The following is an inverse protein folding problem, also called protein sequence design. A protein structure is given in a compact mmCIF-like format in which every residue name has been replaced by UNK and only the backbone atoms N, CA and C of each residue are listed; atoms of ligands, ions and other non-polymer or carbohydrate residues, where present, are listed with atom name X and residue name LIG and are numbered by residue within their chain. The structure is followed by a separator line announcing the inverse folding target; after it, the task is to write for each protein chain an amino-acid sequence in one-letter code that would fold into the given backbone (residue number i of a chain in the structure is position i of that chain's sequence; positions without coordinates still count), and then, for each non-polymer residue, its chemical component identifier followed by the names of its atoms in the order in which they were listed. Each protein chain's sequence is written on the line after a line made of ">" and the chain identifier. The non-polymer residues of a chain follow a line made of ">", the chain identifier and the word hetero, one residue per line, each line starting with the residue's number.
data_IF_594689844275
#
_entry.id   IF_594689844275
#
_cell.length_a   1.000
_cell.length_b   1.000
_cell.length_c   1.000
_cell.angle_alpha   90.00
_cell.angle_beta   90.00
_cell.angle_gamma   90.00
#
_symmetry.space_group_name_H-M   'P 1'
#
loop_
_entity.id
_entity.type
_entity.pdbx_description
1 polymer ?
#
# COMPACT_ATOMS: atom_id res chain seq x y z
N UNK A 1 3.11 51.48 6.58
CA UNK A 1 3.34 50.64 7.73
C UNK A 1 2.51 49.72 6.72
N UNK A 2 3.75 48.87 5.80
CA UNK A 2 3.64 47.37 5.26
C UNK A 2 3.99 46.20 6.07
N UNK A 3 2.85 45.82 6.68
CA UNK A 3 2.79 44.07 6.79
C UNK A 3 2.97 43.08 5.70
N UNK A 4 4.22 42.47 6.22
CA UNK A 4 4.54 41.63 5.44
C UNK A 4 3.64 40.17 5.42
N UNK A 5 3.19 39.89 4.43
CA UNK A 5 2.29 38.51 3.92
C UNK A 5 2.97 37.39 4.63
N UNK A 6 3.05 37.16 5.44
CA UNK A 6 3.41 35.25 6.02
C UNK A 6 2.97 34.71 4.69
N UNK A 7 4.37 34.28 3.99
CA UNK A 7 4.20 32.84 2.90
C UNK A 7 4.16 31.79 3.67
N UNK A 8 3.06 30.90 3.87
CA UNK A 8 2.43 29.79 4.02
C UNK A 8 3.99 28.39 3.57
N UNK A 9 4.59 28.28 4.44
CA UNK A 9 5.58 27.40 4.03
C UNK A 9 4.69 25.89 3.43
N UNK A 10 5.37 26.02 2.18
CA UNK A 10 4.27 24.98 1.47
C UNK A 10 4.92 23.28 1.82
N UNK A 11 4.16 22.67 2.81
CA UNK A 11 4.73 21.34 2.91
C UNK A 11 5.45 20.63 2.23
N UNK A 12 6.50 19.82 3.21
CA UNK A 12 7.87 19.41 2.80
C UNK A 12 7.16 18.26 1.97
N UNK A 13 7.00 17.44 0.57
CA UNK A 13 6.59 16.42 -0.34
C UNK A 13 6.69 15.61 0.81
N UNK A 14 5.38 14.82 1.54
CA UNK A 14 5.68 13.54 1.79
C UNK A 14 6.03 11.93 0.83
N UNK A 15 7.04 11.31 1.97
CA UNK A 15 7.33 10.36 1.04
C UNK A 15 6.77 9.38 0.56
N UNK A 16 7.06 8.71 -0.44
CA UNK A 16 5.71 8.24 -0.81
C UNK A 16 6.06 6.28 -0.93
N UNK A 17 5.00 5.54 -0.91
CA UNK A 17 4.67 4.11 -0.86
C UNK A 17 4.25 3.66 -2.54
N UNK A 18 4.63 2.49 -2.88
CA UNK A 18 3.77 2.24 -4.32
C UNK A 18 2.80 2.54 -4.89
N UNK A 19 1.64 2.76 -3.55
CA UNK A 19 0.24 3.14 -4.00
C UNK A 19 0.41 4.75 -3.37
N UNK A 20 1.13 5.33 -3.31
CA UNK A 20 1.69 6.40 -2.98
C UNK A 20 1.93 7.28 -4.05
N UNK A 21 3.37 6.89 -4.76
CA UNK A 21 3.61 6.85 -6.28
C UNK A 21 2.75 6.93 -6.95
N UNK A 22 2.30 5.80 -6.85
CA UNK A 22 0.68 5.71 -7.77
C UNK A 22 -0.16 7.12 -7.95
N UNK A 23 -0.69 6.96 -6.74
CA UNK A 23 -1.24 8.50 -6.29
C UNK A 23 -1.02 9.70 -6.70
N UNK A 24 0.34 10.17 -6.61
CA UNK A 24 1.14 11.61 -6.79
C UNK A 24 1.14 11.79 -8.26
N UNK A 25 1.28 10.25 -9.00
CA UNK A 25 1.52 10.10 -10.84
C UNK A 25 -0.08 10.43 -10.92
N UNK A 26 -1.28 9.91 -10.35
CA UNK A 26 -2.33 10.34 -11.08
C UNK A 26 -2.69 11.43 -10.86
N UNK A 27 -2.45 12.16 -9.57
CA UNK A 27 -2.85 13.44 -8.93
C UNK A 27 -2.56 14.68 -10.36
N UNK A 28 -1.22 13.89 -11.18
CA UNK A 28 -1.13 14.91 -11.88
C UNK A 28 -1.29 14.76 -13.18
N UNK A 29 -1.69 14.21 -13.17
CA UNK A 29 -2.23 13.82 -14.88
C UNK A 29 -3.65 13.03 -15.52
N UNK A 30 -4.38 13.21 -14.17
CA UNK A 30 -5.39 12.45 -14.40
C UNK A 30 -6.70 13.85 -13.71
N UNK A 31 -6.30 14.24 -12.97
CA UNK A 31 -6.99 14.88 -11.97
C UNK A 31 -7.60 16.22 -13.18
N UNK A 32 -8.98 16.70 -13.34
CA UNK A 32 -9.30 17.65 -13.83
C UNK A 32 -9.82 16.42 -15.52
N UNK A 33 -9.86 15.50 -15.60
CA UNK A 33 -9.70 14.94 -16.97
C UNK A 33 -11.26 14.01 -16.37
N UNK A 34 -12.10 14.84 -18.00
CA UNK A 34 -13.81 13.41 -17.72
C UNK A 34 -13.68 12.35 -18.01
N UNK A 35 -13.97 11.35 -18.11
CA UNK A 35 -13.78 10.49 -17.97
C UNK A 35 -15.05 9.56 -19.55
N UNK A 36 -14.83 9.92 -20.72
CA UNK A 36 -15.51 10.24 -22.00
C UNK A 36 -15.87 8.36 -22.23
N UNK A 37 -15.46 7.09 -21.56
CA UNK A 37 -15.80 5.80 -21.98
C UNK A 37 -15.02 4.76 -21.27
N UNK A 38 -15.16 4.11 -20.89
CA UNK A 38 -14.99 2.96 -19.77
C UNK A 38 -14.87 1.48 -21.18
N UNK A 39 -13.55 0.64 -20.93
CA UNK A 39 -13.80 -0.58 -21.97
C UNK A 39 -13.30 -1.57 -20.64
N UNK A 40 -13.81 -2.55 -20.24
CA UNK A 40 -13.44 -3.76 -19.13
C UNK A 40 -13.26 -4.81 -20.19
N UNK A 41 -12.39 -5.01 -20.65
CA UNK A 41 -11.72 -5.88 -21.48
C UNK A 41 -11.73 -7.45 -20.69
N UNK A 42 -11.33 -6.84 -19.77
CA UNK A 42 -12.05 -8.57 -18.32
C UNK A 42 -12.79 -8.18 -17.12
N UNK A 43 -13.93 -9.23 -16.98
CA UNK A 43 -14.28 -8.94 -15.98
C UNK A 43 -14.13 -8.86 -14.54
N UNK A 44 -12.68 -9.68 -14.37
CA UNK A 44 -12.02 -10.07 -12.99
C UNK A 44 -11.67 -8.86 -12.36
N UNK A 45 -11.15 -8.06 -12.82
CA UNK A 45 -10.62 -6.93 -12.21
C UNK A 45 -11.87 -5.99 -11.67
N UNK A 46 -13.34 -6.05 -11.98
CA UNK A 46 -14.20 -5.40 -11.76
C UNK A 46 -15.42 -6.11 -10.58
N UNK A 47 -15.12 -7.53 -10.33
CA UNK A 47 -15.97 -8.72 -10.19
C UNK A 47 -16.40 -8.33 -8.22
N UNK A 48 -15.76 -7.22 -7.99
CA UNK A 48 -16.71 -6.29 -6.66
C UNK A 48 -17.39 -5.74 -6.77
N UNK A 49 -17.76 -5.13 -8.40
CA UNK A 49 -18.78 -4.22 -8.01
C UNK A 49 -19.94 -4.67 -8.56
N UNK A 50 -21.06 -4.28 -7.49
CA UNK A 50 -21.82 -5.02 -7.59
C UNK A 50 -23.30 -4.64 -8.85
N UNK A 51 -22.56 -3.61 -9.56
CA UNK A 51 -23.35 -3.28 -11.00
C UNK A 51 -23.13 -3.90 -12.27
N UNK A 52 -21.81 -5.05 -11.96
CA UNK A 52 -21.31 -5.71 -12.96
C UNK A 52 -20.33 -5.21 -13.94
N UNK A 53 -20.00 -5.26 -14.49
CA UNK A 53 -18.34 -4.74 -15.93
C UNK A 53 -19.39 -3.73 -16.67
N UNK A 54 -20.98 -3.66 -17.06
CA UNK A 54 -21.72 -2.44 -17.89
C UNK A 54 -21.89 -1.21 -16.98
N UNK A 55 -22.65 -1.62 -15.61
CA UNK A 55 -22.93 -0.73 -14.63
C UNK A 55 -21.48 -0.18 -14.41
N UNK A 56 -20.55 -0.96 -14.48
CA UNK A 56 -19.54 -0.39 -13.49
C UNK A 56 -18.81 1.33 -14.79
N UNK A 57 -19.33 0.47 -15.87
CA UNK A 57 -18.85 1.13 -17.15
C UNK A 57 -19.44 2.61 -17.38
N UNK A 58 -20.92 2.49 -16.92
CA UNK A 58 -21.99 3.64 -17.31
C UNK A 58 -21.93 4.47 -16.16
N UNK A 59 -20.86 3.92 -14.98
CA UNK A 59 -21.13 4.61 -13.65
C UNK A 59 -20.47 5.59 -13.63
N UNK A 60 -18.86 5.66 -14.13
CA UNK A 60 -17.74 6.38 -14.88
C UNK A 60 -17.91 7.01 -15.77
N UNK A 61 -18.14 6.53 -16.90
CA UNK A 61 -18.78 7.84 -17.91
C UNK A 61 -19.37 9.29 -17.69
N UNK A 62 -18.78 9.99 -18.31
CA UNK A 62 -19.15 11.57 -18.38
C UNK A 62 -18.86 12.40 -16.79
N UNK A 63 -18.23 11.33 -16.13
CA UNK A 63 -17.66 12.01 -14.72
C UNK A 63 -16.27 12.39 -14.69
N UNK A 64 -16.24 13.70 -13.65
CA UNK A 64 -15.13 14.13 -13.79
C UNK A 64 -13.93 14.01 -12.51
N UNK A 65 -12.68 13.14 -12.77
CA UNK A 65 -12.14 13.20 -11.46
C UNK A 65 -11.44 14.37 -10.98
N UNK A 66 -12.08 14.51 -9.66
CA UNK A 66 -11.78 15.91 -8.80
C UNK A 66 -10.38 15.44 -8.10
N UNK A 67 -9.62 14.40 -7.52
CA UNK A 67 -8.79 14.34 -7.00
C UNK A 67 -8.19 12.77 -7.01
N UNK A 68 -6.87 12.42 -6.52
CA UNK A 68 -6.31 11.26 -6.05
C UNK A 68 -5.93 11.10 -4.67
N UNK A 69 -6.60 10.32 -3.64
CA UNK A 69 -6.06 9.89 -2.47
C UNK A 69 -6.08 8.40 -2.09
N UNK A 70 -5.55 8.28 -1.23
CA UNK A 70 -4.70 7.11 -0.17
C UNK A 70 -4.95 6.41 0.85
N UNK A 71 -5.89 5.73 1.69
CA UNK A 71 -5.48 4.87 2.48
C UNK A 71 -5.10 3.35 2.71
N UNK A 72 -3.55 3.38 3.21
CA UNK A 72 -2.63 2.02 3.10
C UNK A 72 -2.45 1.45 1.75
N UNK A 73 -3.08 0.37 1.33
CA UNK A 73 -2.90 -0.18 0.01
C UNK A 73 -4.13 0.32 -0.99
N UNK A 74 -5.29 0.70 -0.93
CA UNK A 74 -5.90 1.66 -1.22
C UNK A 74 -5.86 2.77 -2.28
N UNK A 75 -5.97 2.93 -3.39
CA UNK A 75 -6.64 4.56 -3.74
C UNK A 75 -7.32 4.33 -4.29
N UNK A 76 -7.45 5.53 -4.16
CA UNK A 76 -9.23 6.15 -5.11
C UNK A 76 -9.11 7.60 -5.79
N UNK A 77 -10.05 7.82 -7.01
CA UNK A 77 -10.01 9.03 -7.50
C UNK A 77 -11.27 9.17 -7.29
N UNK A 78 -11.50 10.13 -6.56
CA UNK A 78 -12.85 11.22 -5.78
C UNK A 78 -13.42 11.31 -7.69
N UNK A 79 -14.79 11.54 -7.51
CA UNK A 79 -15.88 12.31 -8.87
C UNK A 79 -16.34 13.28 -8.69
N UNK A 80 -17.16 14.14 -9.36
CA UNK A 80 -17.65 15.22 -9.47
C UNK A 80 -19.01 15.02 -8.88
N UNK A 81 -19.55 14.00 -8.95
CA UNK A 81 -20.92 13.71 -7.96
C UNK A 81 -20.62 13.02 -7.10
N UNK A 82 -19.82 13.05 -6.01
CA UNK A 82 -19.39 12.16 -4.67
C UNK A 82 -19.29 10.98 -4.84
N UNK A 83 -19.03 9.98 -5.75
CA UNK A 83 -18.54 8.63 -5.66
C UNK A 83 -17.41 8.88 -6.10
N UNK A 84 -16.23 7.66 -6.24
CA UNK A 84 -14.74 7.44 -6.70
C UNK A 84 -14.94 6.36 -6.89
N UNK A 85 -14.16 6.42 -8.29
CA UNK A 85 -13.20 5.67 -8.36
C UNK A 85 -12.34 4.53 -7.22
N UNK A 86 -12.42 3.20 -6.98
CA UNK A 86 -11.59 2.60 -5.62
C UNK A 86 -11.25 1.89 -6.32
N UNK A 87 -9.67 2.09 -6.14
CA UNK A 87 -8.94 0.76 -6.76
C UNK A 87 -7.68 -0.23 -5.74
N UNK A 88 -7.27 -1.04 -5.66
CA UNK A 88 -6.35 -1.97 -5.20
C UNK A 88 -5.82 -2.63 -6.32
N UNK A 89 -4.26 -2.29 -5.86
CA UNK A 89 -3.70 -2.94 -7.01
C UNK A 89 -3.09 -4.34 -7.17
N UNK A 90 -3.51 -4.93 -5.77
CA UNK A 90 -3.11 -6.59 -5.60
C UNK A 90 -1.54 -6.69 -5.46
N UNK A 91 -1.18 -7.32 -6.48
CA UNK A 91 0.34 -8.39 -6.50
C UNK A 91 0.86 -7.68 -7.94
N UNK A 92 0.16 -7.62 -8.87
CA UNK A 92 0.62 -7.16 -10.18
C UNK A 92 0.00 -6.07 -10.75
N UNK A 93 -1.14 -5.11 -10.11
CA UNK A 93 -1.91 -4.60 -11.09
C UNK A 93 -1.09 -2.97 -10.73
N UNK A 94 -1.87 -2.35 -12.01
CA UNK A 94 -0.55 -1.14 -12.33
C UNK A 94 -2.10 -0.13 -12.80
N UNK A 95 -1.75 0.91 -12.88
CA UNK A 95 -2.63 2.34 -13.52
C UNK A 95 -1.45 2.83 -14.01
N UNK A 96 -1.67 3.05 -15.19
CA UNK A 96 -0.66 3.71 -16.24
C UNK A 96 -1.62 4.91 -16.82
N UNK A 97 -0.62 5.88 -17.22
CA UNK A 97 -1.76 6.78 -17.91
C UNK A 97 -0.68 6.58 -19.28
N UNK A 98 -1.63 6.37 -20.67
CA UNK A 98 -0.39 6.42 -21.51
C UNK A 98 -1.30 7.52 -22.92
N UNK A 99 -0.56 7.35 -23.96
CA UNK A 99 -1.08 8.06 -24.55
C UNK A 99 -2.13 7.17 -25.84
N UNK A 100 -3.33 7.74 -25.73
CA UNK A 100 -4.52 7.22 -26.60
C UNK A 100 -4.06 6.25 -27.81
N UNK A 101 -3.16 6.92 -28.32
CA UNK A 101 -2.67 5.68 -29.72
C UNK A 101 -1.30 4.94 -29.39
N UNK A 102 -0.75 5.14 -27.79
CA UNK A 102 -0.06 3.82 -27.50
C UNK A 102 -0.59 2.03 -28.12
N UNK A 103 0.07 1.22 -28.17
CA UNK A 103 0.27 0.03 -28.16
C UNK A 103 -0.50 -0.61 -26.88
N UNK A 104 -1.58 -1.46 -26.87
CA UNK A 104 -2.31 -1.95 -25.58
C UNK A 104 -0.99 -2.69 -24.88
N UNK A 105 -0.79 -2.50 -23.81
CA UNK A 105 -0.45 -3.72 -22.88
C UNK A 105 -0.73 -4.91 -22.72
N UNK A 106 0.26 -6.05 -22.91
CA UNK A 106 -0.29 -6.99 -23.19
C UNK A 106 -1.71 -7.97 -22.07
N UNK A 107 -1.67 -6.85 -20.68
CA UNK A 107 -2.33 -7.33 -19.50
C UNK A 107 -3.42 -6.24 -19.38
N UNK A 108 -3.42 -5.45 -20.19
CA UNK A 108 -4.77 -4.47 -20.07
C UNK A 108 -6.07 -5.07 -19.87
N UNK A 109 -6.43 -4.98 -18.64
CA UNK A 109 -7.77 -5.47 -18.11
C UNK A 109 -8.85 -4.46 -18.34
N UNK A 110 -8.89 -2.96 -17.90
CA UNK A 110 -9.78 -2.10 -17.86
C UNK A 110 -8.85 -0.70 -18.29
N UNK A 111 -9.76 0.00 -19.55
CA UNK A 111 -8.99 1.15 -20.12
C UNK A 111 -10.01 2.53 -19.68
N UNK A 112 -9.64 3.48 -19.44
CA UNK A 112 -10.64 4.43 -19.00
C UNK A 112 -10.06 6.06 -20.38
N UNK A 113 -11.21 6.04 -21.11
CA UNK A 113 -10.81 7.11 -22.40
C UNK A 113 -10.77 8.60 -21.42
N UNK A 114 -9.82 9.50 -21.38
CA UNK A 114 -9.88 10.67 -21.17
C UNK A 114 -9.95 11.84 -21.68
N UNK A 115 -10.49 12.74 -21.30
CA UNK A 115 -10.75 13.91 -22.06
C UNK A 115 -10.40 15.58 -21.23
N UNK A 116 -10.19 16.39 -21.72
CA UNK A 116 -10.42 17.97 -20.88
C UNK A 116 -8.72 18.08 -20.18
N UNK A 117 -8.10 17.83 -18.86
CA UNK A 117 -7.06 18.11 -18.74
C UNK A 117 -6.37 16.88 -18.97
N UNK A 118 -6.44 15.17 -19.14
CA UNK A 118 -5.65 14.56 -19.69
C UNK A 118 -6.38 14.45 -21.31
N UNK A 119 -6.65 15.12 -22.56
CA UNK A 119 -6.98 14.95 -23.08
C UNK A 119 -6.00 14.17 -24.16
N UNK A 120 -6.14 13.10 -25.20
CA UNK A 120 -5.21 12.44 -25.73
C UNK A 120 -4.45 11.38 -25.06
N UNK A 121 -5.23 10.93 -23.94
CA UNK A 121 -4.60 10.02 -22.96
C UNK A 121 -5.38 8.85 -22.92
N UNK A 122 -5.35 7.97 -22.11
CA UNK A 122 -6.02 6.82 -21.75
C UNK A 122 -5.50 6.40 -19.91
N UNK A 123 -6.08 5.89 -19.37
CA UNK A 123 -5.76 5.45 -17.60
C UNK A 123 -6.08 3.94 -17.92
N UNK A 124 -5.01 3.01 -17.81
CA UNK A 124 -5.10 1.74 -18.21
C UNK A 124 -4.68 1.19 -16.49
N UNK A 125 -5.93 0.21 -16.30
CA UNK A 125 -5.28 -0.69 -15.39
C UNK A 125 -5.09 -2.39 -15.66
N UNK A 126 -3.67 -2.48 -15.43
CA UNK A 126 -2.88 -3.25 -16.06
C UNK A 126 -2.73 -4.45 -14.97
N UNK A 127 -3.16 -5.22 -15.32
CA UNK A 127 -2.76 -6.53 -14.06
C UNK A 127 -3.01 -7.94 -14.45
N UNK A 128 -1.90 -8.48 -14.80
CA UNK A 128 -1.18 -9.72 -15.02
C UNK A 128 -1.80 -11.32 -14.16
N UNK A 129 -1.65 -10.66 -13.28
CA UNK A 129 -2.33 -12.07 -12.04
C UNK A 129 -3.32 -12.06 -11.38
N UNK A 130 -4.32 -11.06 -11.69
CA UNK A 130 -5.76 -10.53 -11.65
C UNK A 130 -6.17 -10.55 -9.82
N UNK A 131 -5.43 -10.13 -9.27
CA UNK A 131 -5.62 -9.86 -7.80
C UNK A 131 -6.10 -8.55 -7.42
N UNK A 132 -5.83 -7.74 -8.37
CA UNK A 132 -6.31 -5.92 -8.07
C UNK A 132 -7.72 -6.18 -7.95
N UNK A 133 -8.10 -5.12 -8.06
CA UNK A 133 -9.69 -4.73 -8.72
C UNK A 133 -9.92 -3.28 -8.09
N UNK A 134 -10.96 -2.93 -9.11
CA UNK A 134 -11.59 -1.36 -9.11
C UNK A 134 -12.76 -1.68 -8.96
N UNK A 135 -14.11 -0.65 -8.41
CA UNK A 135 -15.26 -0.84 -8.18
C UNK A 135 -15.71 0.55 -8.02
N UNK A 136 -16.68 1.19 -8.32
CA UNK A 136 -17.21 2.31 -7.95
C UNK A 136 -17.89 2.74 -6.32
N UNK A 137 -17.65 3.63 -5.77
CA UNK A 137 -17.93 3.69 -4.41
C UNK A 137 -19.13 4.69 -4.14
N UNK A 138 -20.00 4.65 -4.15
CA UNK A 138 -21.02 5.44 -3.70
C UNK A 138 -21.19 6.54 -2.50
N UNK A 139 -21.08 7.63 -3.11
CA UNK A 139 -20.76 8.17 -1.80
C UNK A 139 -19.15 8.49 -1.66
N UNK A 140 -18.33 7.97 -2.03
CA UNK A 140 -16.90 7.22 -1.81
C UNK A 140 -16.16 8.86 -1.66
N UNK A 141 -16.26 9.74 -2.05
CA UNK A 141 -15.37 11.04 -3.13
C UNK A 141 -14.21 10.84 -1.22
N UNK A 142 -14.62 11.74 -0.46
CA UNK A 142 -13.98 11.42 0.52
C UNK A 142 -13.06 10.82 1.66
N UNK A 143 -13.89 9.40 1.63
CA UNK A 143 -13.62 7.95 1.85
C UNK A 143 -14.45 7.17 1.12
N UNK A 144 -14.04 6.11 0.72
CA UNK A 144 -14.59 4.77 0.52
C UNK A 144 -15.68 4.50 1.61
N UNK A 145 -16.64 4.12 1.78
CA UNK A 145 -17.43 3.14 3.01
C UNK A 145 -16.39 1.72 3.13
N UNK A 146 -16.04 0.91 1.98
CA UNK A 146 -15.94 0.04 1.79
C UNK A 146 -14.02 -0.11 2.21
N UNK A 147 -13.37 0.84 2.71
CA UNK A 147 -12.35 0.68 3.29
C UNK A 147 -11.81 1.86 4.63
N UNK A 148 -13.36 2.36 4.88
CA UNK A 148 -13.41 2.75 6.52
C UNK A 148 -12.63 2.21 7.41
N UNK A 149 -12.60 0.91 7.48
CA UNK A 149 -12.47 -0.11 8.20
C UNK A 149 -10.74 0.09 8.65
N UNK A 150 -10.33 0.75 7.44
CA UNK A 150 -8.98 0.21 6.91
C UNK A 150 -7.86 1.83 8.02
N UNK A 151 -6.98 0.98 8.82
CA UNK A 151 -6.03 1.76 9.85
C UNK A 151 -5.39 2.56 8.99
N UNK A 152 -5.07 3.65 9.53
CA UNK A 152 -3.63 4.68 8.97
C UNK A 152 -2.26 3.95 9.02
N UNK A 153 -1.66 4.30 8.26
CA UNK A 153 -0.02 3.90 8.53
C UNK A 153 0.67 4.58 8.94
N UNK A 154 1.53 4.31 9.48
CA UNK A 154 2.76 4.98 9.94
C UNK A 154 3.03 6.47 9.21
N UNK A 155 3.07 6.59 7.74
CA UNK A 155 3.55 7.63 7.37
C UNK A 155 2.14 8.89 7.06
N UNK A 156 1.68 8.44 7.62
CA UNK A 156 0.27 9.41 7.30
C UNK A 156 0.29 10.37 8.74
N UNK A 157 0.12 11.61 8.46
CA UNK A 157 -0.02 12.64 9.35
C UNK A 157 -0.80 12.52 10.68
N UNK A 158 -2.07 11.91 10.37
CA UNK A 158 -2.75 11.82 11.06
C UNK A 158 -2.75 10.20 11.99
N UNK A 159 -1.85 9.62 11.69
CA UNK A 159 -1.70 8.24 12.66
C UNK A 159 -1.11 8.66 14.13
N UNK A 160 -2.28 7.54 14.64
CA UNK A 160 -2.14 8.00 16.03
C UNK A 160 -1.16 6.83 16.94
N UNK A 161 0.16 7.10 17.11
CA UNK A 161 0.73 6.11 17.36
C UNK A 161 0.50 5.27 18.94
N UNK A 162 0.06 6.29 20.00
CA UNK A 162 -0.53 5.82 21.24
C UNK A 162 -1.63 4.91 21.51
N UNK A 163 -2.90 5.56 20.53
CA UNK A 163 -3.76 4.65 20.30
C UNK A 163 -3.44 2.80 19.75
N UNK A 164 -2.58 3.22 18.43
CA UNK A 164 -1.93 1.72 18.31
C UNK A 164 -0.94 1.19 19.12
N UNK A 165 -0.18 1.59 19.92
CA UNK A 165 0.78 1.24 20.54
C UNK A 165 -0.22 0.08 21.69
N UNK A 166 -1.12 0.70 21.91
CA UNK A 166 -2.21 0.35 23.05
C UNK A 166 -3.33 -1.16 22.39
N UNK A 167 -3.44 -1.05 21.57
CA UNK A 167 -4.24 -2.00 20.83
C UNK A 167 -3.05 -3.05 20.70
N UNK A 168 -2.02 -2.90 20.34
CA UNK A 168 -0.96 -4.28 19.88
C UNK A 168 -1.03 -4.38 21.25
N UNK A 169 -0.51 -3.68 22.27
CA UNK A 169 -0.24 -4.51 23.81
C UNK A 169 -1.34 -4.98 24.66
N UNK A 170 -2.87 -4.89 24.05
CA UNK A 170 -3.63 -5.80 24.57
C UNK A 170 -4.28 -6.73 23.74
N UNK A 171 -3.21 -7.54 22.73
CA UNK A 171 -3.75 -8.32 22.17
C UNK A 171 -2.57 -9.12 22.44
N UNK A 172 -2.75 -10.71 22.80
CA UNK A 172 -1.68 -12.00 22.84
C UNK A 172 -1.45 -12.74 21.78
N UNK A 173 -2.00 -12.00 20.39
CA UNK A 173 -1.85 -12.73 19.16
C UNK A 173 0.37 -12.35 18.75
N UNK A 174 0.65 -12.58 18.14
CA UNK A 174 1.82 -12.77 17.38
C UNK A 174 1.87 -11.01 16.80
N UNK A 175 2.98 -10.88 17.02
CA UNK A 175 3.38 -8.94 16.83
C UNK A 175 3.38 -9.77 15.19
N UNK A 176 3.91 -10.05 14.40
CA UNK A 176 3.82 -10.14 12.79
C UNK A 176 2.68 -9.90 12.54
N UNK A 177 1.72 -10.99 13.18
CA UNK A 177 0.09 -11.43 12.68
C UNK A 177 -0.39 -9.37 13.10
N UNK A 178 0.06 -8.80 13.92
CA UNK A 178 -0.51 -7.66 14.28
C UNK A 178 -0.10 -6.39 13.54
N UNK A 179 1.07 -6.83 12.71
CA UNK A 179 1.90 -5.87 11.65
C UNK A 179 1.13 -6.07 10.39
N UNK A 180 0.77 -7.08 10.16
CA UNK A 180 -0.21 -7.24 8.91
C UNK A 180 -1.64 -6.66 9.04
N UNK A 181 -1.90 -7.01 10.27
CA UNK A 181 -3.50 -5.98 10.68
C UNK A 181 -4.12 -5.40 9.66
N UNK A 182 -4.47 -5.07 8.55
CA UNK A 182 -4.67 -3.59 7.85
C UNK A 182 -5.57 -2.35 8.87
N UNK A 183 -6.15 -3.30 9.92
CA UNK A 183 -7.52 -2.70 10.63
C UNK A 183 -6.79 -2.04 11.55
N UNK A 184 -5.48 -2.35 12.26
CA UNK A 184 -4.64 -2.04 13.05
C UNK A 184 -3.91 -0.74 12.84
N UNK A 185 -2.91 -1.02 11.79
CA UNK A 185 -1.75 -0.09 10.49
C UNK A 185 -1.89 -0.99 9.62
N UNK A 186 -1.96 0.04 8.63
CA UNK A 186 -1.93 -0.30 7.07
C UNK A 186 -0.68 0.31 6.08
N UNK A 187 -0.80 -0.73 5.44
CA UNK A 187 0.15 -0.65 4.62
C UNK A 187 1.52 -1.66 5.02
N UNK A 188 1.82 -1.76 6.00
CA UNK A 188 2.59 -2.66 6.20
C UNK A 188 2.42 -4.34 5.93
N UNK A 189 3.29 -4.97 4.80
CA UNK A 189 3.32 -5.73 4.00
C UNK A 189 4.43 -7.06 4.85
N UNK A 190 4.18 -8.52 3.84
CA UNK A 190 5.09 -9.07 4.45
C UNK A 190 6.61 -8.78 4.12
N UNK A 191 7.10 -7.70 3.53
CA UNK A 191 8.77 -7.68 3.36
C UNK A 191 9.20 -6.38 4.80
N UNK A 192 7.74 -5.23 4.74
CA UNK A 192 7.71 -4.42 5.78
C UNK A 192 8.12 -5.36 7.03
N UNK A 193 7.74 -6.07 6.97
CA UNK A 193 7.05 -6.06 8.94
C UNK A 193 8.59 -7.45 9.23
N UNK A 194 8.68 -8.30 8.74
CA UNK A 194 10.04 -8.91 8.67
C UNK A 194 11.71 -8.11 8.53
N UNK A 195 11.49 -7.11 7.62
CA UNK A 195 12.42 -5.67 8.44
C UNK A 195 12.42 -5.36 9.37
N UNK A 196 11.16 -4.54 9.64
CA UNK A 196 11.29 -4.16 10.81
C UNK A 196 10.98 -4.94 12.21
N UNK A 197 10.53 -5.95 11.81
CA UNK A 197 10.58 -7.11 13.52
C UNK A 197 12.66 -7.01 13.31
N UNK A 198 13.49 -7.31 12.06
CA UNK A 198 14.64 -7.49 12.06
C UNK A 198 15.51 -6.10 12.70
N UNK A 199 15.07 -5.03 12.67
CA UNK A 199 15.66 -4.03 12.73
C UNK A 199 15.46 -3.41 14.49
N UNK A 200 14.16 -4.07 14.94
CA UNK A 200 14.00 -3.89 16.29
C UNK A 200 14.11 -5.25 17.47
N UNK A 201 15.20 -6.30 16.44
CA UNK A 201 15.96 -7.63 16.87
C UNK A 201 14.53 -8.46 17.97
N UNK A 202 12.47 -8.22 17.50
CA UNK A 202 11.77 -8.83 17.95
C UNK A 202 11.30 -9.83 17.01
N UNK A 203 11.58 -11.61 17.82
CA UNK A 203 10.85 -12.49 16.99
C UNK A 203 9.14 -12.22 16.76
N UNK A 204 8.74 -12.25 15.32
CA UNK A 204 7.70 -12.18 14.23
C UNK A 204 6.62 -12.81 15.81
N UNK A 205 6.39 -14.04 16.11
CA UNK A 205 6.03 -15.19 16.79
C UNK A 205 5.68 -14.54 18.67
N UNK A 206 6.79 -13.11 18.48
CA UNK A 206 5.98 -12.51 19.96
C UNK A 206 5.03 -12.12 20.43
N UNK A 207 4.27 -12.42 21.29
CA UNK A 207 2.53 -11.95 21.66
C UNK A 207 2.72 -10.22 21.73
N UNK A 208 1.93 -9.89 21.21
CA UNK A 208 2.00 -8.03 21.62
C UNK A 208 1.93 -7.85 22.82
N UNK A 209 1.46 -8.69 23.84
CA UNK A 209 1.09 -8.42 25.27
C UNK A 209 2.17 -8.35 26.07
N UNK A 210 3.19 -9.07 25.29
CA UNK A 210 4.00 -9.32 26.07
C UNK A 210 5.78 -8.07 25.70
N UNK A 211 5.74 -7.05 25.01
CA UNK A 211 5.76 -6.18 24.61
C UNK A 211 5.87 -4.85 25.22
N UNK A 212 6.72 -4.35 25.75
CA UNK A 212 6.55 -3.18 26.53
C UNK A 212 6.40 -1.88 25.34
N UNK A 213 5.83 -0.94 25.70
CA UNK A 213 5.26 0.09 24.74
C UNK A 213 6.48 0.83 24.42
N UNK A 214 7.90 1.00 24.90
CA UNK A 214 8.97 1.27 24.16
C UNK A 214 9.59 0.63 22.90
N UNK A 215 9.08 -0.80 22.80
CA UNK A 215 9.49 -1.86 22.13
C UNK A 215 8.58 -1.65 20.72
N UNK A 216 7.06 -1.34 21.36
CA UNK A 216 5.92 -1.18 20.34
C UNK A 216 6.55 -0.20 19.26
N UNK A 217 6.79 1.19 20.29
CA UNK A 217 7.15 2.17 19.87
C UNK A 217 8.06 2.25 18.62
N UNK A 218 9.31 1.64 19.08
CA UNK A 218 10.65 1.63 18.45
C UNK A 218 10.78 0.49 16.78
N UNK A 219 9.41 -0.32 17.20
CA UNK A 219 9.22 -1.69 15.66
C UNK A 219 8.39 -0.35 14.92
N UNK A 220 7.09 0.06 15.44
CA UNK A 220 6.84 0.98 14.55
C UNK A 220 7.17 2.46 13.96
N UNK A 221 8.08 2.61 14.71
CA UNK A 221 9.48 3.72 14.01
C UNK A 221 10.89 2.96 12.94
N UNK A 222 10.97 2.04 13.34
CA UNK A 222 11.43 1.06 12.10
C UNK A 222 10.42 0.41 11.30
N UNK A 223 9.43 0.56 11.16
CA UNK A 223 8.39 0.06 9.89
C UNK A 223 7.78 1.31 8.77
N UNK A 224 8.19 2.24 9.98
CA UNK A 224 7.87 3.99 9.07
C UNK A 224 9.06 3.93 7.98
N UNK A 225 10.45 4.03 9.04
CA UNK A 225 11.87 3.90 8.71
C UNK A 225 11.78 3.16 6.77
N UNK A 226 11.37 1.55 7.33
CA UNK A 226 11.64 0.38 6.19
C UNK A 226 10.36 1.22 5.02
N UNK A 227 9.33 1.61 5.34
CA UNK A 227 8.58 2.44 4.12
C UNK A 227 8.76 3.63 3.75
N UNK A 228 10.00 4.34 4.36
CA UNK A 228 10.59 5.37 4.09
C UNK A 228 11.47 5.47 2.63
N UNK A 229 12.78 4.09 3.05
CA UNK A 229 13.79 3.64 2.68
C UNK A 229 12.83 3.09 1.28
N UNK A 230 11.95 2.41 1.18
CA UNK A 230 11.68 1.59 -0.35
C UNK A 230 10.42 2.68 -0.96
N UNK A 231 10.47 4.21 -0.34
CA UNK A 231 9.83 4.92 -1.17
C UNK A 231 10.92 5.78 -2.14
N UNK A 232 12.20 5.83 -1.42
CA UNK A 232 13.00 6.56 -1.74
C UNK A 232 13.54 5.66 -2.83
N UNK A 233 13.56 4.48 -2.84
CA UNK A 233 14.21 3.79 -4.06
C UNK A 233 13.10 3.27 -5.03
N UNK A 234 11.86 3.78 -5.34
CA UNK A 234 10.48 3.63 -6.41
C UNK A 234 9.73 2.90 -5.76
N UNK A 235 9.58 2.04 -4.58
CA UNK A 235 8.90 1.00 -4.39
C UNK A 235 9.83 -0.29 -4.04
N UNK A 236 8.91 -1.18 -3.56
CA UNK A 236 8.84 -2.68 -3.64
C UNK A 236 8.69 -3.44 -4.94
N UNK A 237 10.08 -3.75 -5.53
CA UNK A 237 9.86 -4.60 -6.70
C UNK A 237 10.90 -5.72 -6.88
N UNK A 238 9.77 -6.80 -6.06
CA UNK A 238 9.84 -8.15 -6.53
C UNK A 238 9.89 -8.41 -7.60
N UNK A 239 9.10 -7.68 -8.39
CA UNK A 239 8.49 -8.42 -9.71
C UNK A 239 8.51 -7.09 -10.22
N UNK A 240 9.17 -7.27 -11.67
CA UNK A 240 10.05 -6.36 -12.68
C UNK A 240 8.32 -5.70 -13.01
N UNK A 241 6.76 -6.08 -12.93
CA UNK A 241 5.66 -5.28 -12.56
C UNK A 241 5.41 -4.22 -12.10
N UNK A 242 6.27 -3.85 -10.65
CA UNK A 242 5.63 -2.70 -10.11
C UNK A 242 6.45 -1.78 -10.68
N UNK A 243 5.63 -0.90 -11.84
CA UNK A 243 6.28 0.41 -11.92
C UNK A 243 5.10 1.79 -12.00
N UNK A 244 5.98 2.72 -12.19
CA UNK A 244 5.23 3.83 -11.74
C UNK A 244 4.51 4.12 -13.07
N UNK A 245 3.51 5.03 -12.66
CA UNK A 245 2.68 5.68 -14.12
C UNK A 245 2.93 5.89 -15.09
N UNK A 246 4.37 5.96 -15.08
CA UNK A 246 5.04 6.35 -16.64
C UNK A 246 6.16 4.86 -16.73
N UNK A 247 5.63 3.51 -16.10
CA UNK A 247 6.22 2.24 -16.55
C UNK A 247 8.08 2.00 -16.10
N UNK A 248 8.38 3.16 -15.02
CA UNK A 248 9.78 2.53 -14.11
C UNK A 248 9.70 1.84 -13.13
N UNK A 249 10.62 0.74 -13.36
CA UNK A 249 10.61 -0.16 -11.80
C UNK A 249 11.35 0.71 -10.86
N UNK A 250 10.61 0.05 -9.32
CA UNK A 250 11.61 0.61 -8.25
C UNK A 250 13.17 -0.71 -7.90
N UNK A 251 13.70 -0.19 -6.97
CA UNK A 251 15.17 -1.38 -6.79
C UNK A 251 14.88 -1.19 -5.09
N UNK A 252 13.74 -1.50 -4.47
CA UNK A 252 14.12 -1.97 -2.96
C UNK A 252 14.58 -3.13 -2.41
N UNK A 253 14.64 -4.15 -3.42
CA UNK A 253 15.05 -5.77 -3.05
C UNK A 253 16.48 -5.70 -2.78
N UNK A 254 17.49 -4.56 -2.82
CA UNK A 254 18.62 -4.95 -3.05
C UNK A 254 19.27 -4.22 -1.97
N UNK A 255 18.30 -3.77 -0.75
CA UNK A 255 18.83 -3.40 0.79
C UNK A 255 18.02 -4.17 1.71
N UNK A 256 17.45 -5.57 1.16
CA UNK A 256 16.66 -5.93 2.25
C UNK A 256 17.51 -6.46 3.01
N UNK A 257 17.59 -6.86 4.40
CA UNK A 257 18.47 -7.22 5.60
C UNK A 257 18.28 -8.79 6.09
N UNK A 258 16.94 -9.53 5.33
CA UNK A 258 16.16 -10.37 6.11
C UNK A 258 14.88 -11.22 5.30
N UNK A 259 14.37 -10.34 4.75
CA UNK A 259 13.39 -10.54 3.44
C UNK A 259 14.28 -11.36 2.32
N UNK A 260 14.21 -12.66 1.68
CA UNK A 260 14.34 -13.33 0.72
C UNK A 260 15.64 -14.09 1.02
N UNK A 261 16.10 -13.68 2.23
CA UNK A 261 17.91 -14.09 2.80
C UNK A 261 17.82 -15.12 3.23
N UNK A 262 17.20 -16.15 3.14
CA UNK A 262 17.27 -17.19 3.53
C UNK A 262 18.64 -18.21 3.46
N UNK A 263 18.91 -18.44 4.38
CA UNK A 263 20.44 -18.94 4.39
C UNK A 263 21.82 -17.92 4.10
N UNK A 264 21.73 -17.34 4.08
CA UNK A 264 22.69 -15.74 3.93
C UNK A 264 22.76 -15.83 5.45
N UNK A 265 23.58 -15.35 5.38
CA UNK A 265 24.76 -14.25 6.76
C UNK A 265 24.12 -12.71 7.12
N UNK A 266 23.63 -13.42 8.36
CA UNK A 266 23.22 -12.08 9.25
C UNK A 266 23.74 -10.78 9.02
N UNK A 267 23.65 -9.47 8.13
CA UNK A 267 24.44 -8.21 9.02
C UNK A 267 25.26 -7.85 9.92
N UNK A 268 24.16 -8.01 10.86
CA UNK A 268 25.14 -7.79 12.26
C UNK A 268 25.72 -9.16 13.31
N UNK A 269 25.44 -10.65 12.80
CA UNK A 269 25.88 -11.66 13.87
C UNK A 269 26.16 -12.45 13.03
N UNK A 270 26.18 -12.76 11.63
CA UNK A 270 26.81 -13.41 10.69
C UNK A 270 26.25 -14.92 10.44
N UNK A 271 25.33 -15.20 11.99
CA UNK A 271 24.72 -16.51 11.68
C UNK A 271 23.19 -16.22 10.48
N UNK A 272 23.23 -17.52 10.28
CA UNK A 272 22.15 -17.81 8.19
C UNK A 272 20.45 -17.39 9.05
N UNK A 273 20.47 -16.47 8.21
CA UNK A 273 18.32 -15.68 7.73
C UNK A 273 17.83 -17.22 7.73
N UNK A 274 16.77 -17.35 8.78
CA UNK A 274 16.04 -18.81 8.80
C UNK A 274 14.28 -18.18 7.81
N UNK A 275 14.30 -18.87 6.91
CA UNK A 275 12.65 -18.94 6.84
C UNK A 275 11.63 -20.17 7.75
N UNK A 276 10.51 -19.41 7.55
CA UNK A 276 9.75 -20.53 8.27
C UNK A 276 8.26 -20.32 7.79
N UNK A 277 7.89 -20.93 7.76
CA UNK A 277 5.85 -21.10 7.50
C UNK A 277 5.29 -19.88 8.08
N UNK A 278 4.57 -19.05 8.33
CA UNK A 278 3.78 -18.01 8.89
C UNK A 278 2.34 -17.70 8.32
N UNK A 279 1.32 -17.96 8.95
CA UNK A 279 -0.01 -18.03 8.10
C UNK A 279 0.19 -18.93 6.69
N UNK A 280 0.09 -17.91 5.38
CA UNK A 280 0.22 -18.62 4.24
C UNK A 280 0.46 -17.81 3.66
N UNK A 281 2.25 -17.45 4.42
CA UNK A 281 2.92 -17.10 3.81
C UNK A 281 4.41 -17.32 4.56
N UNK A 282 5.50 -17.15 4.04
CA UNK A 282 7.11 -17.52 4.64
C UNK A 282 7.26 -15.92 5.82
N UNK A 283 7.89 -16.14 6.92
CA UNK A 283 8.81 -15.43 7.67
C UNK A 283 10.30 -15.58 7.88
N UNK A 284 10.44 -14.33 7.59
CA UNK A 284 12.39 -15.03 7.76
C UNK A 284 12.61 -13.80 8.67
N UNK A 285 13.90 -13.86 9.31
CA UNK A 285 14.35 -13.77 10.71
C UNK A 285 15.81 -13.59 10.63
N UNK A 286 16.49 -13.61 11.61
CA UNK A 286 17.90 -13.78 12.45
C UNK A 286 17.87 -14.58 13.75
N UNK A 287 17.43 -15.97 14.13
CA UNK A 287 17.74 -16.60 15.03
C UNK A 287 18.70 -16.08 16.25
N UNK A 288 19.50 -15.40 15.76
CA UNK A 288 20.84 -14.76 16.65
C UNK A 288 20.03 -13.53 17.45
N UNK A 289 19.83 -12.53 16.41
CA UNK A 289 19.08 -11.24 16.58
C UNK A 289 17.75 -11.16 17.22
N UNK A 290 16.95 -12.20 16.92
CA UNK A 290 16.16 -12.19 16.95
C UNK A 290 15.12 -13.62 17.51
N UNK A 291 15.52 -13.62 19.14
CA UNK A 291 15.04 -15.29 20.06
C UNK A 291 13.82 -15.59 19.38
N UNK A 292 13.52 -16.88 19.30
CA UNK A 292 12.15 -17.22 19.50
C UNK A 292 11.61 -16.95 20.66
N UNK A 293 10.72 -17.06 21.11
CA UNK A 293 10.20 -16.76 22.07
C UNK A 293 10.13 -18.11 22.85
N UNK A 294 10.20 -18.04 24.45
CA UNK A 294 10.06 -19.46 25.07
C UNK A 294 8.56 -19.91 24.47
N UNK A 295 8.17 -20.80 24.72
CA UNK A 295 6.58 -21.16 24.88
C UNK A 295 6.52 -21.55 26.38
N UNK A 296 5.48 -20.29 26.78
CA UNK A 296 4.43 -20.03 27.73
C UNK A 296 4.23 -21.34 27.74
N UNK A 297 4.48 -22.11 28.87
CA UNK A 297 3.48 -23.35 29.62
C UNK A 297 1.91 -23.11 29.61
N UNK A 298 1.32 -23.33 29.64
CA UNK A 298 -0.05 -23.01 29.92
C UNK A 298 -0.56 -23.91 30.79
N UNK A 299 -0.30 -23.41 32.63
CA UNK A 299 -0.88 -24.11 33.41
C UNK A 299 -2.27 -24.92 32.51
N UNK A 300 -2.47 -26.20 32.96
CA UNK A 300 -3.84 -26.52 32.76
C UNK A 300 -4.88 -26.02 33.79
N UNK A 301 -5.94 -25.51 33.59
CA UNK A 301 -7.07 -24.89 34.22
C UNK A 301 -7.94 -26.37 34.63
#
# INVERSE_FOLDING_TARGET
>A
MDHPATHAATPAPTPHRVTEVVRAGLERHVVGARVVAVDVLHERPVRRDPRGPEGFALALAGRTITGASRRGKYLWLPLDDGDALLCHLGMSGQMLVQPADAEPEKHLRVRLRLDGAAEGRHLHFVDQRMFGGLMVSTGGAVLPPEIAHIGRDPLDPLFDLDDVVARVRRRGSAIKRQLLDQDLVSGIGNIYADEALWRARIHGERPGDRLTRAQVVELLGHARDVMLDALAQGGTSFDALYVNVNGESGYFDRSLHAYGREGEPCDRCGRAVRRVAFMNRSSYFCPGCQPVPRATRRSPR
#
